data_IF_594532401099
#
_entry.id   IF_594532401099
#
_cell.length_a   1.000
_cell.length_b   1.000
_cell.length_c   1.000
_cell.angle_alpha   90.00
_cell.angle_beta   90.00
_cell.angle_gamma   90.00
#
_symmetry.space_group_name_H-M   'P 1'
#
loop_
_entity.id
_entity.type
_entity.pdbx_description
1 polymer ?
#
# COMPACT_ATOMS: atom_id res chain seq x y z
N UNK A 1 41.25 -54.17 -10.08
CA UNK A 1 40.81 -54.06 -11.68
C UNK A 1 38.98 -54.37 -11.44
N UNK A 2 38.40 -53.22 -11.40
CA UNK A 2 38.34 -51.84 -12.14
C UNK A 2 37.73 -50.84 -11.15
N UNK A 3 38.13 -49.95 -10.34
CA UNK A 3 37.23 -48.60 -9.96
C UNK A 3 36.81 -47.37 -10.70
N UNK A 4 37.22 -47.38 -12.38
CA UNK A 4 37.57 -46.73 -12.90
C UNK A 4 36.28 -45.79 -13.83
N UNK A 5 35.03 -46.17 -13.41
CA UNK A 5 33.64 -46.11 -14.27
C UNK A 5 32.59 -45.39 -13.13
N UNK A 6 32.55 -45.62 -12.20
CA UNK A 6 31.67 -44.56 -11.41
C UNK A 6 31.53 -43.36 -11.43
N UNK A 7 31.75 -42.68 -12.59
CA UNK A 7 32.11 -41.30 -12.67
C UNK A 7 32.42 -40.70 -13.81
N UNK A 8 32.40 -42.07 -14.81
CA UNK A 8 32.48 -41.29 -16.17
C UNK A 8 31.32 -40.66 -16.78
N UNK A 9 30.25 -41.03 -16.48
CA UNK A 9 29.43 -40.06 -17.09
C UNK A 9 28.17 -39.59 -16.13
N UNK A 10 27.61 -38.37 -16.31
CA UNK A 10 26.53 -37.53 -15.35
C UNK A 10 25.45 -38.76 -15.22
N UNK A 11 24.77 -38.43 -13.74
CA UNK A 11 23.26 -39.37 -13.89
C UNK A 11 22.07 -38.98 -15.18
N UNK A 12 21.74 -39.94 -15.51
CA UNK A 12 20.72 -39.65 -16.18
C UNK A 12 19.65 -38.63 -15.66
N UNK A 13 19.22 -38.30 -14.42
CA UNK A 13 18.17 -37.39 -14.09
C UNK A 13 18.67 -36.21 -14.33
N UNK A 14 19.70 -35.72 -14.22
CA UNK A 14 20.70 -34.86 -14.30
C UNK A 14 21.26 -34.48 -16.20
N UNK A 15 21.67 -35.08 -16.51
CA UNK A 15 21.65 -35.01 -18.23
C UNK A 15 20.02 -34.14 -18.87
N UNK A 16 18.90 -34.75 -18.20
CA UNK A 16 17.65 -34.66 -18.97
C UNK A 16 17.41 -32.83 -18.08
N UNK A 17 17.87 -32.62 -17.29
CA UNK A 17 17.40 -31.18 -16.83
C UNK A 17 18.84 -30.64 -17.38
N UNK A 18 20.23 -30.82 -18.23
CA UNK A 18 21.10 -29.92 -18.17
C UNK A 18 21.14 -28.58 -18.94
N UNK A 19 19.81 -28.61 -19.72
CA UNK A 19 19.86 -27.39 -20.81
C UNK A 19 18.69 -26.56 -19.79
N UNK A 20 17.96 -26.95 -18.54
CA UNK A 20 17.49 -25.80 -17.91
C UNK A 20 18.96 -25.39 -17.19
N UNK A 21 19.79 -25.68 -16.30
CA UNK A 21 21.10 -25.58 -15.23
C UNK A 21 21.94 -24.78 -15.86
N UNK A 22 21.63 -25.04 -17.51
CA UNK A 22 23.01 -24.59 -18.16
C UNK A 22 24.38 -25.17 -18.29
N UNK A 23 24.34 -26.69 -17.61
CA UNK A 23 25.66 -27.53 -17.68
C UNK A 23 25.62 -28.11 -19.25
N UNK A 24 27.10 -28.16 -19.87
CA UNK A 24 26.99 -28.84 -20.98
C UNK A 24 27.94 -30.40 -20.67
N UNK A 25 27.38 -31.64 -20.90
CA UNK A 25 28.29 -32.64 -20.42
C UNK A 25 29.80 -32.73 -21.25
N UNK A 26 30.52 -32.17 -20.83
CA UNK A 26 31.77 -32.51 -21.14
C UNK A 26 32.72 -32.79 -19.82
N UNK A 27 33.59 -33.67 -20.01
CA UNK A 27 34.68 -34.40 -19.90
C UNK A 27 35.69 -32.78 -19.65
N UNK A 28 36.09 -32.33 -18.56
CA UNK A 28 37.13 -31.61 -18.04
C UNK A 28 38.34 -31.97 -18.19
N UNK A 29 39.49 -32.29 -18.87
CA UNK A 29 40.69 -33.24 -18.29
C UNK A 29 41.32 -32.42 -17.46
N UNK A 30 41.10 -31.61 -16.59
CA UNK A 30 41.56 -31.09 -15.62
C UNK A 30 41.35 -31.71 -14.32
N UNK A 31 42.44 -32.42 -13.21
CA UNK A 31 42.12 -32.97 -12.09
C UNK A 31 40.83 -31.99 -11.41
N UNK A 32 39.98 -32.70 -10.50
CA UNK A 32 38.96 -32.03 -9.58
C UNK A 32 39.62 -30.73 -8.83
N UNK A 33 40.56 -31.40 -8.03
CA UNK A 33 41.46 -30.36 -6.95
C UNK A 33 41.87 -28.75 -7.90
N UNK A 34 42.09 -28.88 -9.03
CA UNK A 34 42.10 -27.94 -9.63
C UNK A 34 40.93 -26.73 -10.33
N UNK A 35 40.05 -27.51 -10.28
CA UNK A 35 38.48 -26.66 -10.49
C UNK A 35 38.11 -26.54 -9.10
N UNK A 36 38.21 -26.93 -7.78
CA UNK A 36 37.66 -26.46 -6.87
C UNK A 36 37.74 -25.61 -6.66
N UNK A 37 39.55 -24.95 -6.65
CA UNK A 37 40.09 -23.29 -6.27
C UNK A 37 39.35 -22.59 -7.33
N UNK A 38 38.59 -22.51 -8.61
CA UNK A 38 38.07 -21.60 -9.40
C UNK A 38 36.94 -21.72 -8.45
N UNK A 39 36.39 -22.62 -8.27
CA UNK A 39 34.65 -22.63 -7.87
C UNK A 39 34.56 -22.25 -6.27
N UNK A 40 35.46 -22.15 -5.63
CA UNK A 40 35.85 -21.17 -4.33
C UNK A 40 35.80 -20.11 -4.16
N UNK A 41 34.82 -19.05 -3.51
CA UNK A 41 34.75 -17.92 -3.46
C UNK A 41 35.65 -17.04 -3.03
N UNK A 42 36.49 -16.25 -3.60
CA UNK A 42 37.94 -15.34 -3.09
C UNK A 42 38.04 -15.17 -2.10
N UNK A 43 37.02 -14.60 -1.40
CA UNK A 43 37.11 -14.43 0.64
C UNK A 43 37.41 -15.43 1.24
N UNK A 44 37.37 -16.61 0.66
CA UNK A 44 37.09 -18.11 1.19
C UNK A 44 38.78 -19.00 1.08
N UNK A 45 39.07 -18.26 0.33
CA UNK A 45 40.67 -18.96 -0.16
C UNK A 45 41.93 -18.96 0.73
N UNK A 46 41.55 -18.90 2.54
CA UNK A 46 42.59 -18.46 3.28
C UNK A 46 42.51 -19.75 3.71
N UNK A 47 43.55 -19.93 3.94
CA UNK A 47 43.94 -21.39 4.47
C UNK A 47 44.04 -22.01 5.84
N UNK A 48 43.29 -20.87 6.71
CA UNK A 48 43.08 -20.99 8.29
C UNK A 48 41.92 -22.25 8.18
N UNK A 49 41.67 -22.80 7.58
CA UNK A 49 40.10 -23.50 7.92
C UNK A 49 40.24 -25.21 7.21
N UNK A 50 40.29 -26.28 7.97
CA UNK A 50 40.37 -27.36 8.07
C UNK A 50 39.50 -27.83 6.89
N UNK A 51 37.93 -27.55 7.07
CA UNK A 51 36.94 -27.24 6.27
C UNK A 51 35.93 -26.43 6.30
N UNK A 52 35.46 -26.47 5.58
CA UNK A 52 34.49 -25.33 5.32
C UNK A 52 32.97 -25.99 4.67
N UNK A 53 32.31 -25.85 5.31
CA UNK A 53 30.89 -26.49 4.83
C UNK A 53 29.37 -25.24 4.19
N UNK A 54 29.08 -25.78 2.91
CA UNK A 54 28.31 -24.69 2.24
C UNK A 54 26.94 -25.88 1.96
N UNK A 55 25.89 -24.81 2.76
CA UNK A 55 24.55 -25.75 2.55
C UNK A 55 24.07 -25.66 0.88
N UNK A 56 24.12 -26.38 0.39
CA UNK A 56 23.13 -26.10 -1.10
C UNK A 56 22.00 -25.22 -1.39
N UNK A 57 21.14 -24.96 0.11
CA UNK A 57 19.82 -24.50 -0.38
C UNK A 57 20.18 -23.35 0.20
N UNK A 58 21.65 -22.65 0.62
CA UNK A 58 21.95 -21.38 1.06
C UNK A 58 22.40 -20.17 -0.12
N UNK A 59 22.89 -21.28 -1.40
CA UNK A 59 24.06 -20.73 -2.13
C UNK A 59 22.87 -20.48 -3.48
N UNK A 60 21.62 -21.11 -3.30
CA UNK A 60 21.06 -19.90 -4.30
C UNK A 60 21.29 -18.37 -4.29
N UNK A 61 21.97 -17.43 -4.27
CA UNK A 61 21.56 -16.33 -4.37
C UNK A 61 20.52 -15.82 -5.02
N UNK A 62 19.73 -15.49 -4.47
CA UNK A 62 18.32 -14.87 -5.01
C UNK A 62 19.41 -13.74 -6.11
N UNK A 63 19.56 -14.11 -7.30
CA UNK A 63 19.96 -12.97 -8.04
C UNK A 63 18.52 -11.84 -7.56
N UNK A 64 18.85 -10.46 -6.80
CA UNK A 64 18.05 -9.72 -6.71
C UNK A 64 18.72 -8.88 -8.13
N UNK A 65 18.03 -9.18 -9.03
CA UNK A 65 18.25 -8.78 -10.07
C UNK A 65 18.08 -7.04 -9.51
N UNK A 66 18.78 -6.38 -9.90
CA UNK A 66 18.49 -4.57 -10.39
C UNK A 66 17.92 -4.40 -11.07
N UNK A 67 16.11 -5.27 -10.56
CA UNK A 67 15.18 -4.75 -10.90
C UNK A 67 15.04 -3.14 -10.76
N UNK A 68 15.34 -2.79 -12.41
CA UNK A 68 14.54 -1.00 -12.32
C UNK A 68 13.75 -0.85 -11.31
N UNK A 69 13.58 -0.54 -10.40
CA UNK A 69 12.46 0.41 -9.62
C UNK A 69 11.48 0.39 -10.85
N UNK A 70 10.72 -0.19 -11.05
CA UNK A 70 9.75 0.32 -12.29
C UNK A 70 9.15 1.56 -10.89
N UNK A 71 9.50 2.57 -12.11
CA UNK A 71 8.54 3.89 -11.24
C UNK A 71 7.37 3.53 -11.12
N UNK A 72 7.10 3.14 -9.48
CA UNK A 72 5.68 2.75 -9.25
C UNK A 72 4.80 4.16 -9.76
N UNK A 73 3.18 4.26 -10.23
CA UNK A 73 2.40 4.98 -10.75
C UNK A 73 2.96 6.45 -9.29
N UNK A 74 3.25 7.41 -10.01
CA UNK A 74 3.68 8.44 -9.07
C UNK A 74 2.39 8.96 -7.84
N UNK A 75 2.81 7.77 -6.74
CA UNK A 75 2.07 8.36 -5.73
C UNK A 75 1.80 9.50 -5.01
N UNK A 76 0.93 10.30 -4.94
CA UNK A 76 0.78 11.66 -4.13
C UNK A 76 1.50 11.66 -3.07
N UNK A 77 2.72 11.95 -2.89
CA UNK A 77 3.46 12.23 -1.60
C UNK A 77 2.72 12.90 -0.32
N UNK A 78 2.83 12.31 0.87
CA UNK A 78 1.90 13.00 2.15
C UNK A 78 1.50 14.29 2.36
N UNK A 79 2.48 15.03 1.76
CA UNK A 79 2.23 16.91 1.67
C UNK A 79 1.58 17.25 0.55
N UNK A 80 1.26 16.30 -0.49
CA UNK A 80 0.42 16.65 -2.01
C UNK A 80 -0.91 16.26 -1.24
N UNK A 81 -0.93 15.15 -0.62
CA UNK A 81 -2.07 14.08 -0.21
C UNK A 81 -2.79 15.40 0.45
N UNK A 82 -2.35 16.09 1.67
CA UNK A 82 -2.55 17.26 2.95
C UNK A 82 -3.08 18.12 1.76
N UNK A 83 -2.57 18.80 1.18
CA UNK A 83 -2.87 20.20 0.48
C UNK A 83 -3.89 20.24 -0.69
N UNK A 84 -4.87 18.82 -0.58
CA UNK A 84 -5.68 18.60 -1.62
C UNK A 84 -6.84 18.89 -0.40
N UNK A 85 -7.07 18.78 0.75
CA UNK A 85 -8.12 18.98 1.95
C UNK A 85 -7.62 20.38 2.52
N UNK A 86 -6.52 21.39 1.94
CA UNK A 86 -6.34 22.50 2.60
C UNK A 86 -6.91 23.54 1.65
N UNK A 87 -8.77 23.86 2.47
CA UNK A 87 -9.48 25.01 2.30
C UNK A 87 -9.34 26.00 2.11
N UNK A 88 -8.02 26.41 2.97
CA UNK A 88 -7.57 27.86 3.60
C UNK A 88 -7.50 28.60 2.10
N UNK A 89 -7.45 28.51 1.41
CA UNK A 89 -7.27 29.45 0.14
C UNK A 89 -8.93 29.96 -0.91
N UNK A 90 -9.39 29.42 -0.42
CA UNK A 90 -10.93 29.40 -1.18
C UNK A 90 -12.06 30.27 -0.36
N UNK A 91 -12.18 31.67 -0.89
CA UNK A 91 -13.26 32.62 0.33
C UNK A 91 -14.48 31.83 0.12
N UNK A 92 -14.85 30.74 0.89
CA UNK A 92 -16.01 30.02 0.81
C UNK A 92 -17.37 30.61 1.24
N UNK A 93 -18.23 31.45 0.32
CA UNK A 93 -19.21 32.33 0.84
C UNK A 93 -20.63 31.52 1.22
N UNK A 94 -21.23 31.62 2.48
CA UNK A 94 -22.33 30.33 3.02
C UNK A 94 -23.54 30.85 1.63
N UNK A 95 -23.75 31.92 1.34
CA UNK A 95 -25.16 31.82 0.59
C UNK A 95 -24.26 30.79 -0.45
N UNK A 96 -23.52 30.51 -1.32
CA UNK A 96 -23.15 29.58 -2.25
C UNK A 96 -23.43 28.23 -1.57
N UNK A 97 -23.42 28.13 -0.74
CA UNK A 97 -23.64 26.63 -0.39
C UNK A 97 -25.30 26.20 0.13
N UNK A 98 -26.25 27.73 0.04
CA UNK A 98 -27.77 27.31 0.21
C UNK A 98 -28.22 26.61 -1.04
N UNK A 99 -27.68 26.39 -2.57
CA UNK A 99 -28.50 25.65 -3.39
C UNK A 99 -27.76 24.15 -3.21
N UNK A 100 -26.71 24.09 -2.46
CA UNK A 100 -26.48 22.86 -1.95
C UNK A 100 -27.09 22.24 -0.93
N UNK A 101 -27.26 22.79 0.05
CA UNK A 101 -28.08 22.74 0.99
C UNK A 101 -29.56 21.83 0.39
N UNK A 102 -30.24 22.95 -0.32
CA UNK A 102 -31.87 22.69 -1.45
C UNK A 102 -31.13 21.36 -1.72
N UNK A 103 -30.30 21.06 -2.31
CA UNK A 103 -30.25 19.65 -3.14
C UNK A 103 -30.13 18.55 -1.83
N UNK A 104 -29.31 19.05 -0.70
CA UNK A 104 -29.14 17.72 0.26
C UNK A 104 -30.83 17.55 0.90
N UNK A 105 -31.69 18.29 0.79
CA UNK A 105 -32.64 18.38 1.04
C UNK A 105 -33.84 17.28 0.39
N UNK A 106 -33.69 17.88 -1.30
CA UNK A 106 -34.40 16.85 -2.05
C UNK A 106 -34.11 15.37 -1.92
N UNK A 107 -32.73 15.66 -1.57
CA UNK A 107 -32.55 14.15 -1.51
C UNK A 107 -32.30 12.99 -0.27
N UNK A 108 -32.29 14.08 0.69
CA UNK A 108 -32.95 13.16 2.20
C UNK A 108 -34.92 12.96 2.35
N UNK A 109 -35.20 13.78 1.48
CA UNK A 109 -37.02 13.53 1.44
C UNK A 109 -36.91 12.47 0.52
N UNK A 110 -36.43 12.15 -0.67
CA UNK A 110 -36.47 10.85 -0.86
C UNK A 110 -35.59 9.36 -0.23
N UNK A 111 -34.60 10.05 0.09
CA UNK A 111 -34.57 8.70 1.67
C UNK A 111 -35.46 8.31 2.54
N UNK A 112 -35.95 9.23 3.15
CA UNK A 112 -37.50 9.32 4.00
C UNK A 112 -38.57 8.68 3.40
N UNK A 113 -38.67 8.95 2.25
CA UNK A 113 -39.68 8.52 1.38
C UNK A 113 -39.48 6.49 1.64
N UNK A 114 -38.16 6.49 1.60
CA UNK A 114 -38.16 5.21 1.28
C UNK A 114 -38.08 4.22 2.92
N UNK A 115 -37.75 5.22 3.73
CA UNK A 115 -37.92 4.49 5.29
C UNK A 115 -38.94 4.44 5.65
N UNK A 116 -39.76 5.16 5.35
CA UNK A 116 -41.40 5.13 5.65
C UNK A 116 -42.10 3.65 5.03
N UNK A 117 -41.44 3.71 3.91
CA UNK A 117 -42.05 2.14 2.96
C UNK A 117 -41.44 1.10 3.49
N UNK A 118 -39.93 1.21 3.50
CA UNK A 118 -39.74 0.13 4.04
C UNK A 118 -38.62 0.37 5.71
N UNK A 119 -39.06 0.34 6.89
CA UNK A 119 -38.02 0.83 7.81
C UNK A 119 -36.85 -0.03 8.04
N UNK A 120 -35.63 0.99 7.34
CA UNK A 120 -34.06 -0.17 7.25
C UNK A 120 -33.85 1.37 8.10
N UNK A 121 -33.58 1.09 9.44
CA UNK A 121 -33.08 1.92 10.34
C UNK A 121 -31.39 2.28 9.83
N UNK A 122 -30.75 1.09 9.35
CA UNK A 122 -29.34 1.67 9.05
C UNK A 122 -29.39 2.74 8.04
N UNK A 123 -30.71 2.59 7.30
CA UNK A 123 -30.12 3.71 5.39
C UNK A 123 -30.23 5.46 6.59
N UNK A 124 -30.32 5.58 7.97
CA UNK A 124 -30.52 6.85 7.98
C UNK A 124 -29.54 6.85 8.26
N UNK A 125 -28.58 6.35 8.95
CA UNK A 125 -27.02 6.12 9.31
C UNK A 125 -26.10 6.02 8.08
N UNK A 126 -26.67 5.86 6.82
CA UNK A 126 -26.07 5.51 6.09
C UNK A 126 -25.90 7.21 4.40
N UNK A 127 -26.64 7.73 5.59
CA UNK A 127 -26.72 9.31 4.56
C UNK A 127 -25.66 10.03 4.75
N UNK A 128 -25.35 10.69 3.49
CA UNK A 128 -24.38 11.47 3.22
C UNK A 128 -24.64 12.75 3.97
N UNK A 129 -23.76 13.61 4.58
CA UNK A 129 -24.39 14.47 5.68
C UNK A 129 -23.44 15.90 5.09
N UNK A 130 -22.79 15.65 3.85
CA UNK A 130 -22.41 16.96 2.76
C UNK A 130 -23.63 17.80 2.55
N UNK A 131 -23.26 19.32 2.65
CA UNK A 131 -24.54 20.32 2.33
C UNK A 131 -25.47 20.27 3.24
N UNK A 132 -25.37 19.54 4.23
CA UNK A 132 -25.93 19.12 5.54
C UNK A 132 -25.90 20.54 6.63
N UNK A 133 -26.99 21.20 7.06
CA UNK A 133 -27.16 22.61 7.67
C UNK A 133 -26.78 21.74 9.17
N UNK A 134 -25.86 21.79 9.92
CA UNK A 134 -25.59 21.22 11.39
C UNK A 134 -25.85 22.05 12.91
N UNK A 135 -26.37 21.53 13.68
CA UNK A 135 -26.43 22.38 14.93
C UNK A 135 -25.58 21.79 16.17
N UNK A 136 -24.54 22.11 16.50
CA UNK A 136 -24.42 20.92 18.13
C UNK A 136 -25.53 21.45 19.02
N UNK A 137 -25.99 20.68 19.18
CA UNK A 137 -27.02 20.81 20.86
C UNK A 137 -26.35 20.43 21.89
N UNK A 138 -25.29 19.46 21.68
CA UNK A 138 -24.48 19.02 22.85
C UNK A 138 -22.90 18.35 22.93
N UNK A 139 -22.08 18.59 23.36
CA UNK A 139 -21.53 18.31 23.45
C UNK A 139 -20.17 18.14 24.70
N UNK A 140 -19.19 17.05 24.71
CA UNK A 140 -18.44 17.25 26.08
C UNK A 140 -17.24 18.40 26.03
N UNK A 141 -17.24 19.33 25.27
CA UNK A 141 -16.80 20.53 24.97
C UNK A 141 -17.80 21.57 25.25
N UNK A 142 -18.04 22.33 25.87
CA UNK A 142 -19.34 23.26 25.97
C UNK A 142 -18.61 24.26 25.02
N UNK A 143 -17.77 24.57 24.97
CA UNK A 143 -17.07 25.96 23.70
C UNK A 143 -17.50 25.55 22.10
N UNK A 144 -17.99 24.16 22.06
CA UNK A 144 -18.34 23.97 20.32
C UNK A 144 -20.46 23.95 20.32
N UNK A 145 -20.77 23.59 22.01
CA UNK A 145 -22.41 24.03 21.87
C UNK A 145 -22.79 25.34 21.18
N UNK A 146 -23.73 25.35 20.45
CA UNK A 146 -24.54 26.14 19.39
C UNK A 146 -23.63 26.57 18.23
N UNK A 147 -22.55 25.86 17.98
CA UNK A 147 -22.01 25.92 16.47
C UNK A 147 -23.02 25.60 15.53
N UNK A 148 -23.20 26.16 14.27
CA UNK A 148 -23.99 26.02 13.35
C UNK A 148 -23.84 26.41 12.02
N UNK A 149 -24.13 25.70 10.83
CA UNK A 149 -23.69 26.15 9.81
C UNK A 149 -23.79 25.03 8.78
N UNK A 150 -22.81 25.22 7.38
CA UNK A 150 -22.62 24.26 6.41
C UNK A 150 -22.10 23.26 6.47
N UNK A 151 -22.17 21.32 6.23
CA UNK A 151 -21.00 20.83 6.62
C UNK A 151 -20.31 20.61 5.02
N UNK A 152 -19.41 21.27 5.69
CA UNK A 152 -18.25 21.29 3.90
C UNK A 152 -17.50 20.49 3.94
N UNK A 153 -17.27 19.51 5.19
CA UNK A 153 -15.85 17.93 4.75
C UNK A 153 -15.96 17.44 6.22
N UNK A 154 -16.06 16.33 5.71
CA UNK A 154 -16.17 14.96 6.73
C UNK A 154 -14.77 14.51 6.57
N UNK A 155 -14.36 14.19 8.13
CA UNK A 155 -12.68 13.70 7.93
C UNK A 155 -12.89 12.71 9.03
N UNK A 156 -11.99 11.42 9.55
CA UNK A 156 -12.21 11.04 10.39
C UNK A 156 -12.60 11.25 11.68
N UNK A 157 -13.40 11.27 12.05
CA UNK A 157 -14.12 12.01 13.40
C UNK A 157 -14.09 13.26 13.50
N UNK A 158 -13.95 13.82 12.52
CA UNK A 158 -14.44 15.38 12.78
C UNK A 158 -14.93 16.33 11.61
N UNK A 159 -15.52 17.08 11.78
CA UNK A 159 -16.47 17.86 10.75
C UNK A 159 -15.86 19.19 10.77
N UNK A 160 -16.08 19.81 9.38
CA UNK A 160 -15.86 21.36 9.14
C UNK A 160 -16.80 21.85 8.57
N UNK A 161 -17.44 22.53 9.61
CA UNK A 161 -18.63 23.23 9.21
C UNK A 161 -18.26 24.98 9.16
N UNK A 162 -18.67 25.50 7.54
CA UNK A 162 -19.17 26.58 7.21
C UNK A 162 -20.18 27.39 8.20
N UNK A 163 -19.93 28.79 9.02
CA UNK A 163 -20.92 29.56 9.78
C UNK A 163 -21.26 30.76 8.82
N UNK A 164 -22.64 31.47 9.32
CA UNK A 164 -23.05 32.42 8.84
C UNK A 164 -22.16 33.48 8.35
N UNK A 165 -20.77 33.74 9.14
CA UNK A 165 -19.97 34.61 8.72
C UNK A 165 -18.85 34.41 7.99
N UNK A 166 -18.80 33.23 6.77
CA UNK A 166 -17.86 32.84 6.42
C UNK A 166 -16.87 31.99 6.44
N UNK A 167 -16.58 31.96 7.61
CA UNK A 167 -15.46 31.24 8.40
C UNK A 167 -16.10 29.85 8.74
N UNK A 168 -14.70 28.97 7.96
CA UNK A 168 -14.43 27.41 8.59
C UNK A 168 -14.29 27.65 9.79
N UNK A 169 -15.39 26.68 10.75
CA UNK A 169 -14.88 26.33 11.81
C UNK A 169 -14.59 24.88 11.53
N UNK A 170 -13.05 24.81 11.88
CA UNK A 170 -12.47 23.35 11.61
C UNK A 170 -11.84 22.50 13.10
N UNK A 171 -11.71 20.94 12.73
CA UNK A 171 -11.87 20.24 13.94
C UNK A 171 -12.87 20.34 15.41
N UNK A 172 -14.04 20.41 14.68
CA UNK A 172 -15.06 20.06 15.53
C UNK A 172 -15.15 18.40 15.83
N UNK A 173 -14.83 18.12 17.27
CA UNK A 173 -14.80 16.37 17.35
C UNK A 173 -13.88 15.47 16.68
#
# INVERSE_FOLDING_TARGET
MNDSKLFSSLPKEICDISHLIGIEPGTSNKKPEETLGDWIPKKDQSDDFKYKVYSLQETIERNKSSNSRQKGKKCLNSKQRRALFDLSKDKLDFQKFKPINQLWHSYLDSVLEEVKTKPDELKLARIDLHGAYLLVCSSKNPSVIGVKGYMIQESKNTFRILNNQNRLLGNLF
#
